data_IF_329246585723
#
_entry.id   IF_329246585723
#
_cell.length_a   1.000
_cell.length_b   1.000
_cell.length_c   1.000
_cell.angle_alpha   90.00
_cell.angle_beta   90.00
_cell.angle_gamma   90.00
#
_symmetry.space_group_name_H-M   'P 1'
#
loop_
_entity.id
_entity.type
_entity.pdbx_description
1 polymer ?
#
# COMPACT_ATOMS: atom_id res chain seq x y z
N UNK A 1 6.30 -3.77 -12.30
CA UNK A 1 5.00 -3.33 -11.40
C UNK A 1 4.25 -2.79 -11.94
N UNK A 2 2.74 -3.29 -11.20
CA UNK A 2 1.50 -2.12 -11.99
C UNK A 2 2.24 -0.91 -12.01
N UNK A 3 2.59 0.00 -10.68
CA UNK A 3 3.32 1.32 -10.66
C UNK A 3 3.95 1.67 -11.79
N UNK A 4 4.94 0.87 -12.78
CA UNK A 4 5.67 1.64 -13.46
C UNK A 4 5.15 1.13 -15.39
N UNK A 5 3.87 0.30 -15.08
CA UNK A 5 2.79 0.73 -16.55
C UNK A 5 2.68 1.71 -16.68
N UNK A 6 2.70 2.15 -18.08
CA UNK A 6 1.89 3.47 -18.24
C UNK A 6 0.27 3.90 -18.22
N UNK A 7 -0.14 2.67 -18.57
CA UNK A 7 -1.87 2.83 -17.99
C UNK A 7 -2.08 2.03 -16.82
N UNK A 8 -1.23 2.40 -15.53
CA UNK A 8 -1.10 1.65 -14.20
C UNK A 8 -2.20 2.70 -13.60
N UNK A 9 -3.21 1.44 -13.16
CA UNK A 9 -4.32 1.89 -12.19
C UNK A 9 -4.13 2.45 -11.09
N UNK A 10 -3.04 2.28 -10.49
CA UNK A 10 -2.23 3.46 -9.21
C UNK A 10 -1.14 3.34 -9.57
N UNK A 11 -0.40 4.09 -8.25
CA UNK A 11 0.79 4.37 -8.47
C UNK A 11 1.29 4.75 -7.33
N UNK A 12 2.04 3.61 -6.35
CA UNK A 12 2.60 3.04 -5.32
C UNK A 12 4.38 3.35 -5.69
N UNK A 13 5.03 4.87 -4.93
CA UNK A 13 6.15 4.69 -5.27
C UNK A 13 7.40 4.00 -4.17
N UNK A 14 6.44 3.63 -3.40
CA UNK A 14 7.15 3.17 -1.98
C UNK A 14 7.31 1.61 -1.81
N UNK A 15 6.60 1.17 -2.79
CA UNK A 15 6.28 0.11 -2.79
C UNK A 15 7.65 -0.83 -3.61
N UNK A 16 8.34 -0.59 -4.14
CA UNK A 16 9.98 -1.03 -4.81
C UNK A 16 10.34 -1.06 -3.62
N UNK A 17 10.76 0.01 -2.80
CA UNK A 17 11.67 0.33 -1.72
C UNK A 17 11.32 -0.65 -0.50
N UNK A 18 10.18 -0.69 -0.34
CA UNK A 18 9.49 -1.77 0.60
C UNK A 18 9.75 -3.26 0.71
N UNK A 19 9.54 -3.48 -0.97
CA UNK A 19 9.63 -5.32 -1.39
C UNK A 19 11.52 -5.33 -1.37
N UNK A 20 12.46 -4.12 -1.79
CA UNK A 20 13.36 -4.67 -2.00
C UNK A 20 14.11 -6.21 -2.67
N UNK A 21 15.01 -6.21 -2.92
CA UNK A 21 15.49 -7.00 -3.35
C UNK A 21 15.02 -9.00 -2.79
N UNK A 22 14.41 -8.49 -1.68
CA UNK A 22 13.79 -10.01 -1.11
C UNK A 22 12.25 -10.22 -1.76
N UNK A 23 11.57 -8.76 -2.04
CA UNK A 23 10.37 -9.22 -2.32
C UNK A 23 10.77 -9.49 -3.75
N UNK A 24 11.77 -9.05 -4.58
CA UNK A 24 11.79 -9.49 -6.39
C UNK A 24 12.21 -10.83 -6.44
N UNK A 25 13.55 -11.67 -5.50
CA UNK A 25 13.33 -13.26 -5.40
C UNK A 25 12.20 -13.57 -5.06
N UNK A 26 11.26 -13.39 -4.51
CA UNK A 26 10.05 -14.51 -3.49
C UNK A 26 9.67 -14.32 -4.78
N UNK A 27 9.07 -13.35 -5.50
CA UNK A 27 8.31 -13.18 -7.00
C UNK A 27 8.79 -13.97 -8.01
N UNK A 28 9.90 -14.01 -8.33
CA UNK A 28 11.14 -14.61 -9.11
C UNK A 28 11.06 -16.56 -8.97
N UNK A 29 10.59 -17.18 -7.68
CA UNK A 29 10.82 -17.88 -7.02
C UNK A 29 9.30 -18.57 -7.29
N UNK A 30 8.54 -17.92 -7.68
CA UNK A 30 6.63 -18.33 -7.83
C UNK A 30 6.44 -18.80 -9.14
N UNK A 31 5.95 -20.19 -9.21
CA UNK A 31 5.48 -20.41 -10.40
C UNK A 31 4.03 -19.49 -10.90
N UNK A 32 4.48 -18.97 -11.74
CA UNK A 32 2.75 -17.96 -12.53
C UNK A 32 2.53 -16.25 -11.26
N UNK A 33 4.12 -16.18 -11.09
CA UNK A 33 4.14 -14.60 -9.96
C UNK A 33 3.48 -13.81 -10.85
N UNK A 34 3.64 -13.41 -11.45
CA UNK A 34 2.34 -12.65 -12.70
C UNK A 34 1.59 -12.46 -12.60
N UNK A 35 0.87 -14.11 -12.81
CA UNK A 35 -0.61 -14.02 -12.98
C UNK A 35 -1.27 -13.64 -11.34
N UNK A 36 -0.16 -13.76 -10.33
CA UNK A 36 -0.65 -13.84 -9.19
C UNK A 36 -0.61 -12.43 -8.08
N UNK A 37 -0.05 -11.68 -9.58
CA UNK A 37 -0.31 -9.93 -9.38
C UNK A 37 -1.44 -9.51 -9.50
N UNK A 38 -2.51 -10.11 -10.49
CA UNK A 38 -3.47 -9.47 -10.71
C UNK A 38 -4.71 -9.41 -9.66
N UNK A 39 -4.75 -10.34 -8.78
CA UNK A 39 -5.81 -9.98 -7.84
C UNK A 39 -4.96 -8.98 -6.31
N UNK A 40 -4.11 -8.60 -6.55
CA UNK A 40 -2.96 -7.95 -5.67
C UNK A 40 -3.34 -5.91 -6.02
N UNK A 41 -3.60 -6.14 -7.37
CA UNK A 41 -3.74 -4.99 -8.32
C UNK A 41 -5.47 -4.73 -8.13
N UNK A 42 -5.77 -4.96 -8.01
CA UNK A 42 -7.78 -4.73 -8.32
C UNK A 42 -7.78 -4.79 -6.69
N UNK A 43 -7.02 -5.42 -5.86
CA UNK A 43 -7.69 -5.16 -4.45
C UNK A 43 -6.81 -4.15 -3.94
N UNK A 44 -5.92 -3.81 -4.63
CA UNK A 44 -5.39 -1.92 -4.16
C UNK A 44 -6.30 -1.04 -4.81
N UNK A 45 -6.46 -0.94 -5.92
CA UNK A 45 -6.89 -0.29 -6.83
C UNK A 45 -8.66 0.12 -5.97
N UNK A 46 -8.85 -1.13 -6.13
CA UNK A 46 -10.37 -0.78 -5.08
C UNK A 46 -10.48 -0.48 -4.07
N UNK A 47 -10.09 -0.75 -2.89
CA UNK A 47 -9.67 -0.30 -1.65
C UNK A 47 -9.24 0.87 -1.68
N UNK A 48 -8.21 1.93 -3.34
CA UNK A 48 -8.14 3.20 -2.72
C UNK A 48 -9.24 3.80 -2.69
N UNK A 49 -10.47 3.14 -4.10
CA UNK A 49 -11.13 4.02 -4.19
C UNK A 49 -12.61 4.23 -2.87
N UNK A 50 -12.40 3.25 -2.65
CA UNK A 50 -13.59 2.91 -1.44
C UNK A 50 -12.82 4.04 -0.12
N UNK A 51 -11.76 3.54 0.10
CA UNK A 51 -11.20 4.46 1.36
C UNK A 51 -11.45 5.72 1.04
N UNK A 52 -11.36 6.42 0.05
CA UNK A 52 -11.38 7.87 -0.10
C UNK A 52 -12.54 8.43 -0.43
N UNK A 53 -13.61 7.57 -1.02
CA UNK A 53 -15.08 7.64 -1.06
C UNK A 53 -15.64 7.71 -0.03
N UNK A 54 -15.43 6.92 1.06
CA UNK A 54 -15.72 6.78 2.59
C UNK A 54 -15.27 8.20 3.32
N UNK A 55 -13.97 8.86 3.02
CA UNK A 55 -13.32 9.68 3.79
C UNK A 55 -14.00 11.15 3.79
N UNK A 56 -14.45 10.97 1.98
CA UNK A 56 -14.97 12.32 1.48
C UNK A 56 -16.31 12.54 1.57
N UNK A 57 -17.30 11.29 2.21
CA UNK A 57 -18.63 11.61 1.83
C UNK A 57 -19.22 11.39 2.77
N UNK A 58 -18.67 10.65 4.24
CA UNK A 58 -18.79 10.23 5.27
C UNK A 58 -18.52 11.54 6.53
N UNK A 59 -17.36 12.15 6.22
CA UNK A 59 -16.62 12.93 6.93
C UNK A 59 -15.88 12.34 7.72
N UNK A 60 -15.22 11.01 7.42
CA UNK A 60 -14.30 10.17 8.30
C UNK A 60 -13.43 11.12 9.17
N UNK A 61 -12.77 11.05 10.44
CA UNK A 61 -11.74 11.70 10.27
C UNK A 61 -10.85 10.67 11.26
N UNK A 62 -10.87 9.46 11.13
CA UNK A 62 -10.33 8.79 11.35
C UNK A 62 -10.24 7.14 10.81
N UNK A 63 -8.46 6.70 10.60
CA UNK A 63 -8.81 5.11 9.92
C UNK A 63 -7.95 4.07 10.48
N UNK A 64 -8.08 3.47 10.72
CA UNK A 64 -7.80 2.14 11.63
C UNK A 64 -6.81 1.01 10.50
N UNK A 65 -6.12 1.25 9.89
CA UNK A 65 -5.16 0.36 8.78
C UNK A 65 -5.10 -0.96 10.14
N UNK A 66 -5.38 -2.28 9.74
CA UNK A 66 -5.31 -3.25 10.97
C UNK A 66 -4.53 -4.44 9.88
N UNK A 67 -3.44 -4.70 10.68
CA UNK A 67 -2.43 -5.59 9.85
C UNK A 67 -1.53 -4.90 8.78
N UNK A 68 -1.22 -3.63 8.90
CA UNK A 68 -0.88 -2.69 7.73
C UNK A 68 0.21 -3.21 6.66
N UNK A 69 0.52 -3.47 7.62
CA UNK A 69 2.06 -4.69 6.52
C UNK A 69 3.43 -3.79 6.01
N UNK A 70 3.30 -3.52 4.55
CA UNK A 70 3.16 -2.44 3.79
C UNK A 70 3.22 -1.81 2.76
N UNK A 71 1.35 -1.32 3.66
CA UNK A 71 0.39 -0.79 2.88
C UNK A 71 1.39 0.93 3.07
N UNK A 72 1.40 1.68 2.06
CA UNK A 72 1.64 2.54 1.90
C UNK A 72 0.56 3.91 1.36
N UNK A 73 -0.70 3.24 1.63
CA UNK A 73 -2.08 4.23 1.69
C UNK A 73 -1.55 6.08 2.67
N UNK A 74 -0.77 6.12 3.38
CA UNK A 74 -1.16 7.26 3.94
C UNK A 74 -0.51 7.97 3.76
N UNK A 75 0.77 7.48 2.65
CA UNK A 75 1.77 8.16 2.45
C UNK A 75 1.92 8.57 0.73
N UNK A 76 0.94 8.27 0.09
CA UNK A 76 0.45 8.21 -1.00
C UNK A 76 -0.94 8.48 -1.38
N UNK A 77 -2.22 8.55 -0.66
CA UNK A 77 -2.85 8.73 -0.93
C UNK A 77 -3.64 10.17 -1.16
N UNK A 78 -4.18 10.93 -1.48
CA UNK A 78 -4.34 12.46 -1.25
C UNK A 78 -5.54 12.43 0.05
N UNK A 79 -4.81 12.56 1.11
CA UNK A 79 -5.41 12.66 2.62
C UNK A 79 -6.00 13.99 2.83
N UNK A 80 -6.92 14.07 3.44
CA UNK A 80 -6.95 15.58 4.17
C UNK A 80 -5.68 15.61 5.84
N UNK A 81 -5.31 16.74 5.74
CA UNK A 81 -4.27 16.90 6.66
C UNK A 81 -5.09 16.57 8.31
N UNK A 82 -5.71 16.65 8.71
CA UNK A 82 -6.74 16.52 9.57
C UNK A 82 -7.03 14.87 9.92
N UNK A 83 -7.46 14.36 9.08
CA UNK A 83 -7.42 13.10 9.05
C UNK A 83 -5.99 12.31 9.59
N UNK A 84 -6.58 11.12 10.88
CA UNK A 84 -5.67 10.29 11.69
C UNK A 84 -6.09 8.96 11.33
N UNK A 85 -4.47 8.63 10.62
CA UNK A 85 -4.07 6.98 10.57
C UNK A 85 -3.69 6.15 11.32
N UNK A 86 -3.97 5.49 11.60
CA UNK A 86 -3.64 4.77 12.79
C UNK A 86 -3.55 3.44 12.38
N UNK A 87 -2.24 2.86 12.24
CA UNK A 87 -1.80 1.51 12.02
C UNK A 87 -1.81 0.56 13.18
N UNK A 88 -1.75 -0.85 12.49
CA UNK A 88 -2.06 -1.47 13.42
C UNK A 88 -1.14 -3.03 13.58
N UNK A 89 0.08 -3.03 13.77
CA UNK A 89 0.75 -4.36 12.94
C UNK A 89 1.73 -4.84 14.17
N UNK A 90 2.79 -5.63 13.99
CA UNK A 90 3.74 -6.28 14.71
C UNK A 90 5.14 -5.14 14.65
N UNK A 91 5.21 -5.45 15.93
CA UNK A 91 6.44 -4.14 16.61
C UNK A 91 7.73 -3.93 15.07
N UNK A 92 7.80 -5.18 14.76
CA UNK A 92 9.67 -5.22 13.92
C UNK A 92 8.81 -5.24 12.02
N UNK A 93 7.64 -5.55 11.97
CA UNK A 93 6.99 -4.73 10.89
C UNK A 93 6.49 -2.93 10.46
N UNK A 94 6.41 -2.61 11.64
CA UNK A 94 6.11 -1.38 11.70
C UNK A 94 7.81 -0.90 11.71
N UNK A 95 8.67 -0.94 12.82
CA UNK A 95 9.94 -0.40 12.47
C UNK A 95 10.69 -0.75 11.65
N UNK A 96 10.19 -1.97 10.63
CA UNK A 96 10.84 -1.98 8.94
C UNK A 96 10.05 -0.78 8.11
N UNK A 97 8.50 -1.14 8.02
CA UNK A 97 8.34 0.18 7.22
C UNK A 97 9.16 1.75 7.91
N UNK A 98 8.61 2.22 8.79
CA UNK A 98 9.51 3.04 9.23
C UNK A 98 10.31 3.59 8.69
N UNK A 99 11.38 2.83 8.90
CA UNK A 99 12.92 2.38 8.57
C UNK A 99 13.33 2.99 7.28
N UNK A 100 12.18 2.13 6.33
CA UNK A 100 12.28 2.16 5.15
C UNK A 100 11.91 3.20 4.41
N UNK A 101 10.66 4.00 4.91
CA UNK A 101 9.61 5.21 4.82
C UNK A 101 10.94 6.56 4.80
N UNK A 102 11.78 6.56 6.19
CA UNK A 102 12.47 7.58 6.52
C UNK A 102 13.46 7.70 5.36
N UNK A 103 13.36 9.22 4.94
CA UNK A 103 13.88 10.26 4.18
C UNK A 103 13.68 11.80 4.49
#
# INVERSE_FOLDING_TARGET
>A
MESERPDALFRDPYARKLAGERGERIIASMRRGRAWAWPMIVRTAVLDELILRTIEREGVDTVLNLAAGLDTRPYRLPLPSSLRWVEADFPDVIAYKQEQLRG
#
